data_IF_238125103852
#
_entry.id   IF_238125103852
#
_cell.length_a   1.000
_cell.length_b   1.000
_cell.length_c   1.000
_cell.angle_alpha   90.00
_cell.angle_beta   90.00
_cell.angle_gamma   90.00
#
_symmetry.space_group_name_H-M   'P 1'
#
loop_
_entity.id
_entity.type
_entity.pdbx_description
1 polymer ?
#
# COMPACT_ATOMS: atom_id res chain seq x y z
N UNK A 1 22.36 -3.69 -11.83
CA UNK A 1 21.66 -3.30 -10.94
C UNK A 1 21.61 -3.67 -10.03
N UNK A 2 21.88 -4.11 -8.34
CA UNK A 2 21.06 -5.17 -7.42
C UNK A 2 19.78 -4.87 -7.15
N UNK A 3 18.71 -6.12 -6.91
CA UNK A 3 17.12 -6.40 -6.22
C UNK A 3 17.53 -5.41 -5.59
N UNK A 4 16.30 -4.83 -4.67
CA UNK A 4 15.98 -4.14 -3.79
C UNK A 4 15.99 -5.58 -2.78
N UNK A 5 16.55 -4.89 -1.03
CA UNK A 5 17.08 -6.32 0.16
C UNK A 5 15.00 -6.75 0.11
N UNK A 6 15.35 -8.03 0.69
CA UNK A 6 13.81 -8.36 1.69
C UNK A 6 14.13 -8.95 2.47
N UNK A 7 15.62 -9.20 2.98
CA UNK A 7 15.59 -9.21 4.44
C UNK A 7 16.70 -8.32 4.88
N UNK A 8 16.96 -8.99 6.09
CA UNK A 8 17.93 -7.94 6.57
C UNK A 8 19.44 -7.95 6.86
N UNK A 9 19.72 -9.34 6.14
CA UNK A 9 21.23 -9.57 5.62
C UNK A 9 21.45 -8.93 4.18
N UNK A 10 20.62 -8.49 3.73
CA UNK A 10 21.10 -7.91 1.93
C UNK A 10 20.90 -6.57 2.51
N UNK A 11 20.36 -5.77 3.28
CA UNK A 11 20.43 -4.39 4.21
C UNK A 11 21.74 -4.48 4.81
N UNK A 12 22.19 -4.93 5.71
CA UNK A 12 23.74 -5.25 6.40
C UNK A 12 24.47 -5.23 5.41
N UNK A 13 24.10 -5.78 4.16
CA UNK A 13 25.24 -5.92 3.23
C UNK A 13 25.66 -4.82 2.42
N UNK A 14 24.51 -3.82 2.54
CA UNK A 14 24.44 -2.73 1.46
C UNK A 14 24.97 -1.68 2.68
N UNK A 15 25.48 -1.78 3.79
CA UNK A 15 25.61 -0.87 5.01
C UNK A 15 24.15 -0.37 6.12
N UNK A 16 22.85 -1.09 5.80
CA UNK A 16 21.62 -0.76 5.51
C UNK A 16 21.39 -0.82 6.95
N UNK A 17 21.35 -0.42 8.45
CA UNK A 17 20.73 -0.26 9.59
C UNK A 17 18.95 -0.50 9.78
N UNK A 18 18.49 0.83 9.03
CA UNK A 18 17.15 0.86 8.81
C UNK A 18 16.98 0.98 6.99
N UNK A 19 15.67 0.70 6.41
CA UNK A 19 15.01 1.59 5.70
C UNK A 19 14.08 2.35 5.77
N UNK A 20 14.28 3.69 4.32
CA UNK A 20 13.25 5.04 4.64
C UNK A 20 11.95 4.58 4.38
N UNK A 21 11.89 3.31 3.50
CA UNK A 21 10.33 2.71 3.01
C UNK A 21 10.35 1.80 2.90
N UNK A 22 9.65 0.75 3.39
CA UNK A 22 9.53 -0.63 3.27
C UNK A 22 7.99 -0.92 2.30
N UNK A 23 8.14 -1.65 0.82
CA UNK A 23 7.21 -1.88 -0.09
C UNK A 23 6.42 -3.47 0.52
N UNK A 24 5.03 -3.33 1.04
CA UNK A 24 4.98 -4.68 1.19
C UNK A 24 3.49 -5.12 0.05
N UNK A 25 3.89 -6.11 -0.52
CA UNK A 25 3.14 -6.22 -2.27
C UNK A 25 2.34 -7.79 -1.86
N UNK A 26 1.53 -8.01 -2.55
CA UNK A 26 0.55 -9.35 -2.63
C UNK A 26 1.06 -10.24 -3.49
N UNK A 27 2.47 -9.84 -4.30
CA UNK A 27 2.92 -10.49 -5.94
C UNK A 27 3.80 -11.33 -4.96
N UNK A 28 5.04 -12.23 -5.66
CA UNK A 28 5.89 -12.08 -5.70
C UNK A 28 7.19 -10.91 -6.14
N UNK A 29 8.18 -10.49 -5.49
CA UNK A 29 9.17 -9.99 -5.76
C UNK A 29 9.91 -10.25 -7.32
N UNK A 30 9.32 -9.76 -8.33
CA UNK A 30 9.98 -9.46 -9.81
C UNK A 30 10.43 -8.09 -9.96
N UNK A 31 11.52 -8.00 -9.95
CA UNK A 31 12.13 -6.45 -10.49
C UNK A 31 12.27 -6.14 -11.99
N UNK A 32 10.75 -5.72 -12.05
CA UNK A 32 10.98 -5.64 -13.56
C UNK A 32 9.12 -4.51 -13.77
N UNK A 33 9.19 -3.83 -14.90
CA UNK A 33 8.68 -2.77 -14.99
C UNK A 33 7.03 -2.89 -14.99
N UNK A 34 6.51 -4.25 -15.45
CA UNK A 34 5.14 -4.67 -15.31
C UNK A 34 4.94 -4.90 -13.74
N UNK A 35 6.22 -4.88 -12.62
CA UNK A 35 5.64 -5.20 -11.24
C UNK A 35 5.55 -3.43 -10.52
N UNK A 36 4.31 -2.76 -10.21
CA UNK A 36 4.15 -1.39 -9.94
C UNK A 36 4.92 -1.45 -8.52
N UNK A 37 5.23 -2.58 -7.81
CA UNK A 37 5.77 -2.14 -6.52
C UNK A 37 7.09 -2.07 -6.72
N UNK A 38 8.03 -2.94 -7.83
CA UNK A 38 9.43 -2.39 -8.61
C UNK A 38 9.16 -1.47 -8.91
N UNK A 39 9.04 -0.93 -9.72
CA UNK A 39 8.76 0.66 -10.32
C UNK A 39 8.74 1.56 -8.87
N UNK A 40 7.93 1.37 -8.27
CA UNK A 40 7.76 2.39 -6.92
C UNK A 40 8.71 2.67 -6.12
N UNK A 41 9.77 1.17 -5.94
CA UNK A 41 10.72 0.99 -5.11
C UNK A 41 11.86 1.77 -6.07
N UNK A 42 12.45 1.39 -6.91
CA UNK A 42 13.03 1.84 -8.07
C UNK A 42 13.13 3.22 -8.33
N UNK A 43 11.64 4.07 -8.61
CA UNK A 43 11.13 5.50 -8.19
C UNK A 43 11.97 6.24 -6.80
N UNK A 44 11.68 5.43 -5.93
CA UNK A 44 12.34 6.01 -4.34
C UNK A 44 13.33 5.74 -4.59
N UNK A 45 13.87 4.81 -4.73
CA UNK A 45 15.69 4.56 -4.61
C UNK A 45 16.57 5.47 -5.19
N UNK A 46 15.93 5.51 -7.06
CA UNK A 46 16.68 6.86 -7.81
C UNK A 46 16.27 8.31 -7.08
N UNK A 47 15.63 8.61 -5.89
CA UNK A 47 15.81 9.59 -5.27
C UNK A 47 16.83 9.85 -3.93
N UNK A 48 17.43 8.74 -3.58
CA UNK A 48 18.30 8.45 -2.46
C UNK A 48 17.93 7.51 -1.40
N UNK A 49 16.63 7.17 -1.64
CA UNK A 49 15.71 6.72 -0.37
C UNK A 49 15.88 4.98 -0.07
N UNK A 50 16.63 4.23 0.85
CA UNK A 50 16.64 2.98 1.01
C UNK A 50 15.12 2.51 1.11
N UNK A 51 15.42 1.33 0.20
CA UNK A 51 13.48 0.78 -0.05
C UNK A 51 13.86 -0.47 0.26
N UNK A 52 13.09 -1.14 1.16
CA UNK A 52 13.21 -2.03 1.28
C UNK A 52 12.07 -3.11 0.61
N UNK A 53 11.62 -4.39 0.01
CA UNK A 53 10.44 -5.51 -0.21
C UNK A 53 10.02 -6.35 0.82
N UNK A 54 8.90 -6.54 1.71
CA UNK A 54 8.13 -7.45 1.68
C UNK A 54 7.23 -8.00 1.04
N UNK A 55 7.57 -9.09 0.17
CA UNK A 55 6.60 -9.74 -1.20
C UNK A 55 5.95 -11.24 -0.11
N UNK A 56 4.92 -11.01 -0.67
CA UNK A 56 3.65 -12.58 0.13
C UNK A 56 4.14 -12.78 1.63
N UNK A 57 3.89 -11.85 2.47
CA UNK A 57 4.10 -11.95 3.72
C UNK A 57 3.20 -12.89 4.02
N UNK A 58 3.70 -13.96 5.45
CA UNK A 58 2.19 -14.94 5.74
C UNK A 58 1.13 -13.81 6.68
N UNK A 59 0.22 -13.82 6.34
CA UNK A 59 -0.51 -12.97 7.00
C UNK A 59 -1.70 -13.47 8.10
N UNK A 60 -0.87 -15.29 8.41
CA UNK A 60 -1.50 -15.26 9.81
C UNK A 60 -0.90 -14.89 11.00
N UNK A 61 0.07 -13.85 10.63
CA UNK A 61 0.37 -13.30 11.91
C UNK A 61 1.54 -11.94 11.72
N UNK A 62 2.24 -11.43 12.66
CA UNK A 62 2.95 -10.58 12.20
C UNK A 62 4.43 -9.93 11.99
N UNK A 63 5.33 -11.61 11.95
CA UNK A 63 6.22 -12.08 12.00
C UNK A 63 7.25 -11.59 11.00
N UNK A 64 6.15 -12.32 9.58
CA UNK A 64 6.63 -11.43 8.48
C UNK A 64 7.04 -10.18 7.83
N UNK A 65 5.67 -9.43 8.49
CA UNK A 65 5.63 -7.65 8.42
C UNK A 65 6.86 -7.30 8.82
N UNK A 66 7.69 -8.37 9.96
CA UNK A 66 8.74 -7.68 10.95
C UNK A 66 9.53 -7.56 10.47
N UNK A 67 10.08 -8.59 9.20
CA UNK A 67 11.54 -8.90 8.86
C UNK A 67 12.47 -7.91 8.37
N UNK A 68 12.03 -6.31 7.90
CA UNK A 68 13.23 -5.29 7.70
C UNK A 68 12.98 -4.52 8.64
N UNK A 69 12.41 -4.90 9.78
CA UNK A 69 12.30 -3.91 10.73
C UNK A 69 11.36 -2.41 10.90
N UNK A 70 11.80 -1.49 11.15
CA UNK A 70 10.64 -0.16 11.25
C UNK A 70 11.22 0.51 10.35
N UNK A 71 10.54 0.72 9.68
CA UNK A 71 11.15 2.10 8.01
C UNK A 71 10.67 3.24 8.83
N UNK A 72 11.88 4.50 8.48
CA UNK A 72 12.04 6.01 9.09
C UNK A 72 10.52 6.24 8.91
N UNK A 73 10.56 6.29 7.56
CA UNK A 73 9.33 7.69 6.65
C UNK A 73 7.78 6.64 6.74
N UNK A 74 7.69 5.09 6.04
CA UNK A 74 5.93 4.63 5.73
C UNK A 74 6.53 3.35 5.10
N UNK A 75 5.36 2.63 5.54
CA UNK A 75 5.12 1.64 4.85
C UNK A 75 3.95 1.48 3.60
N UNK A 76 5.11 1.09 2.31
CA UNK A 76 3.75 1.50 1.13
C UNK A 76 3.41 -0.04 0.75
N UNK A 77 2.02 0.14 0.58
CA UNK A 77 1.17 -1.64 1.03
C UNK A 77 0.34 -1.61 -0.42
N UNK A 78 0.58 -2.79 -1.45
CA UNK A 78 -0.22 -3.16 -2.57
C UNK A 78 -1.19 -4.67 -2.05
N UNK A 79 -2.15 -4.81 -2.98
CA UNK A 79 -2.45 -6.25 -3.58
C UNK A 79 -1.82 -6.95 -4.01
N UNK A 80 -0.55 -5.98 -4.92
CA UNK A 80 0.05 -6.61 -6.27
C UNK A 80 -0.60 -6.16 -7.31
N UNK A 81 -0.22 -6.87 -8.79
CA UNK A 81 -0.87 -6.14 -9.55
C UNK A 81 -2.51 -6.58 -10.62
N UNK A 82 -3.23 -7.21 -9.58
CA UNK A 82 -4.37 -7.58 -9.64
C UNK A 82 -5.07 -7.24 -8.23
N UNK A 83 -6.41 -7.14 -8.23
CA UNK A 83 -7.17 -7.28 -7.17
C UNK A 83 -6.61 -9.06 -6.21
N UNK A 84 -6.74 -8.64 -5.37
CA UNK A 84 -6.60 -9.75 -4.52
C UNK A 84 -7.53 -10.78 -4.56
N UNK A 85 -9.23 -10.51 -4.66
CA UNK A 85 -10.03 -11.45 -4.67
C UNK A 85 -10.06 -12.24 -6.09
N UNK A 86 -9.51 -11.59 -7.15
CA UNK A 86 -9.42 -12.04 -8.80
C UNK A 86 -7.77 -13.32 -8.89
N UNK A 87 -7.42 -13.06 -7.68
CA UNK A 87 -6.25 -14.27 -7.97
C UNK A 87 -6.64 -15.19 -7.24
N UNK A 88 -7.45 -15.18 -6.44
CA UNK A 88 -7.71 -16.31 -5.43
C UNK A 88 -9.15 -17.36 -6.23
N UNK A 89 -9.99 -16.19 -6.52
CA UNK A 89 -11.29 -16.40 -7.67
C UNK A 89 -11.46 -16.55 -8.82
N UNK A 90 -12.20 -16.87 -10.31
CA UNK A 90 -12.32 -16.11 -11.26
C UNK A 90 -13.63 -15.28 -11.31
N UNK A 91 -14.00 -14.38 -12.44
CA UNK A 91 -15.09 -13.55 -12.70
C UNK A 91 -16.47 -14.66 -11.86
N UNK A 92 -16.46 -15.77 -11.91
CA UNK A 92 -17.75 -16.28 -12.06
C UNK A 92 -17.51 -17.00 -10.24
N UNK A 93 -16.75 -16.40 -9.82
CA UNK A 93 -16.36 -16.75 -8.15
C UNK A 93 -16.18 -18.19 -7.87
N UNK A 94 -15.73 -19.17 -8.93
CA UNK A 94 -15.10 -20.08 -8.68
C UNK A 94 -13.11 -20.27 -8.55
N UNK A 95 -12.98 -21.18 -7.49
CA UNK A 95 -11.69 -21.20 -6.85
C UNK A 95 -10.38 -21.38 -7.90
N UNK A 96 -9.55 -20.21 -8.49
CA UNK A 96 -8.19 -20.96 -9.08
C UNK A 96 -7.47 -21.63 -8.36
N UNK A 97 -6.50 -22.64 -9.29
CA UNK A 97 -5.75 -23.64 -9.07
C UNK A 97 -4.36 -23.24 -8.88
N UNK A 98 -4.15 -21.90 -9.69
CA UNK A 98 -3.19 -21.37 -9.50
C UNK A 98 -2.61 -19.79 -9.36
N UNK A 99 -1.87 -19.20 -9.26
CA UNK A 99 -1.61 -17.58 -9.12
C UNK A 99 -0.35 -17.52 -9.86
N UNK A 100 -0.32 -16.89 -10.84
CA UNK A 100 0.91 -16.32 -11.95
C UNK A 100 1.90 -16.01 -11.34
N UNK A 101 1.31 -14.30 -10.23
CA UNK A 101 1.80 -13.82 -9.07
C UNK A 101 2.70 -14.18 -8.26
N UNK A 102 2.57 -15.53 -8.21
CA UNK A 102 3.48 -16.53 -6.87
C UNK A 102 4.32 -17.10 -7.07
N UNK A 103 5.33 -17.56 -6.49
CA UNK A 103 6.81 -18.04 -6.58
C UNK A 103 6.32 -19.11 -7.19
N UNK A 104 6.41 -20.01 -8.22
CA UNK A 104 6.07 -21.21 -8.31
C UNK A 104 5.03 -21.33 -9.12
N UNK A 105 3.95 -20.11 -9.39
CA UNK A 105 2.45 -20.41 -9.50
C UNK A 105 1.99 -20.71 -8.61
N UNK A 106 2.29 -21.03 -7.26
CA UNK A 106 1.53 -21.80 -5.63
C UNK A 106 0.15 -20.65 -5.68
N UNK A 107 -0.77 -21.52 -5.42
CA UNK A 107 -2.41 -20.63 -4.86
C UNK A 107 -2.27 -20.45 -3.60
N UNK A 108 -2.64 -19.33 -2.41
CA UNK A 108 -3.04 -19.58 -1.42
C UNK A 108 -2.02 -18.99 -0.34
N UNK A 109 -1.17 -18.06 -1.04
CA UNK A 109 0.09 -17.28 -0.38
C UNK A 109 -0.14 -15.76 -0.59
N UNK A 110 -1.05 -15.21 -0.66
CA UNK A 110 -1.66 -13.88 -0.45
C UNK A 110 -3.16 -14.22 0.35
N UNK A 111 -3.94 -13.40 1.05
CA UNK A 111 -4.94 -13.46 1.49
C UNK A 111 -6.63 -12.52 0.37
N UNK A 112 -7.41 -13.15 0.93
CA UNK A 112 -8.03 -11.86 0.14
C UNK A 112 -7.99 -11.06 0.60
N UNK A 113 -9.40 -9.74 0.00
CA UNK A 113 -8.57 -8.57 0.70
C UNK A 113 -7.28 -8.11 1.03
N UNK A 114 -6.78 -8.13 0.30
CA UNK A 114 -4.85 -8.08 0.97
C UNK A 114 -4.28 -6.72 1.40
N UNK A 115 -4.82 -5.89 0.53
CA UNK A 115 -4.72 -4.40 1.02
C UNK A 115 -4.56 -4.38 2.14
N UNK A 116 -6.34 -4.46 3.37
CA UNK A 116 -6.98 -4.28 4.22
C UNK A 116 -6.42 -5.73 5.33
N UNK A 117 -5.95 -6.51 5.00
CA UNK A 117 -5.32 -7.55 5.96
C UNK A 117 -3.79 -7.39 6.36
N UNK A 118 -2.67 -6.70 4.86
CA UNK A 118 -1.38 -6.01 5.30
C UNK A 118 -1.64 -5.08 6.15
N UNK A 119 -2.74 -4.04 5.62
CA UNK A 119 -2.45 -2.50 6.46
C UNK A 119 -2.57 -3.11 8.06
N UNK A 120 -3.78 -3.16 8.17
CA UNK A 120 -3.94 -3.81 9.88
C UNK A 120 -2.78 -4.97 10.69
N UNK A 121 -2.31 -5.77 9.90
CA UNK A 121 -0.94 -6.36 10.32
C UNK A 121 -0.01 -5.26 10.77
N UNK A 122 0.31 -4.23 9.81
CA UNK A 122 1.53 -3.72 9.41
C UNK A 122 0.90 -2.65 11.14
N UNK A 123 -0.14 -2.33 11.12
CA UNK A 123 -0.85 -1.42 12.45
C UNK A 123 -0.75 -1.96 13.76
N UNK A 124 -0.88 -3.62 13.26
CA UNK A 124 -0.88 -4.12 14.93
C UNK A 124 1.13 -4.18 15.10
N UNK A 125 1.92 -4.51 14.20
CA UNK A 125 3.36 -4.78 14.47
C UNK A 125 3.72 -3.26 14.95
N UNK A 126 3.32 -2.21 14.29
CA UNK A 126 4.14 -0.46 14.21
C UNK A 126 2.68 0.23 14.10
N UNK A 127 1.81 0.20 15.31
CA UNK A 127 1.01 1.64 15.57
C UNK A 127 1.02 2.75 14.85
N UNK A 128 2.38 3.18 15.22
CA UNK A 128 2.81 5.27 14.64
C UNK A 128 3.28 5.62 13.47
N UNK A 129 3.56 3.96 12.36
CA UNK A 129 4.48 4.54 11.28
C UNK A 129 3.33 4.55 10.38
N UNK A 130 3.41 5.21 9.52
CA UNK A 130 2.27 5.79 8.54
C UNK A 130 2.43 4.65 7.22
N UNK A 131 0.81 4.44 7.00
CA UNK A 131 0.75 2.90 6.17
C UNK A 131 0.25 3.87 4.62
N UNK A 132 0.92 3.63 3.44
CA UNK A 132 0.46 4.39 2.34
C UNK A 132 -0.52 3.32 1.36
N UNK A 133 -1.61 3.06 1.27
CA UNK A 133 -2.05 2.84 0.10
C UNK A 133 -1.93 2.45 -1.75
N UNK A 134 -1.54 1.60 -2.17
CA UNK A 134 -1.42 1.94 -3.42
C UNK A 134 -2.33 0.21 -4.44
N UNK A 135 -1.89 1.04 -5.72
CA UNK A 135 -2.10 -0.20 -6.73
C UNK A 135 -3.47 -0.27 -6.82
N UNK A 136 -3.91 -0.83 -8.12
CA UNK A 136 -5.17 -1.14 -8.26
C UNK A 136 -6.20 -1.24 -7.57
N UNK A 137 -6.22 -2.33 -6.63
CA UNK A 137 -6.94 -2.40 -5.47
C UNK A 137 -7.74 -1.52 -5.12
N UNK A 138 -6.22 -0.82 -4.10
CA UNK A 138 -6.61 0.99 -3.46
C UNK A 138 -7.50 2.02 -4.57
N UNK A 139 -7.05 2.03 -5.89
CA UNK A 139 -7.55 3.22 -6.77
C UNK A 139 -8.85 3.12 -6.97
N UNK A 140 -9.65 1.58 -7.19
CA UNK A 140 -10.97 1.28 -7.41
C UNK A 140 -11.61 1.28 -6.06
N UNK A 141 -11.11 1.01 -5.23
CA UNK A 141 -11.89 1.00 -3.82
C UNK A 141 -11.41 2.37 -2.67
N UNK A 142 -11.20 3.76 -3.12
CA UNK A 142 -10.71 4.76 -2.81
C UNK A 142 -12.15 5.75 -2.43
N UNK A 143 -12.87 5.40 -3.09
CA UNK A 143 -14.56 5.91 -2.72
C UNK A 143 -15.29 5.15 -2.08
N UNK A 144 -16.69 5.00 -2.18
CA UNK A 144 -17.63 4.48 -1.34
C UNK A 144 -18.15 3.42 -3.21
N UNK A 145 -17.96 1.58 -3.29
CA UNK A 145 -17.99 0.97 -3.90
C UNK A 145 -18.96 0.09 -4.40
N UNK A 146 -19.17 -0.27 -4.68
CA UNK A 146 -20.33 -1.74 -4.60
C UNK A 146 -19.52 -3.05 -5.07
N UNK A 147 -19.13 -3.86 -3.95
CA UNK A 147 -18.09 -5.34 -3.91
C UNK A 147 -19.39 -6.03 -4.49
N UNK A 148 -18.45 -6.76 -5.23
CA UNK A 148 -19.13 -7.79 -6.23
C UNK A 148 -19.37 -8.92 -5.28
N UNK A 149 -18.06 -9.56 -4.51
CA UNK A 149 -17.95 -10.65 -3.26
C UNK A 149 -19.10 -10.30 -2.55
N UNK A 150 -19.17 -9.11 -1.75
CA UNK A 150 -20.06 -9.31 -0.69
C UNK A 150 -21.57 -9.18 -1.39
N UNK A 151 -22.05 -8.80 -2.53
CA UNK A 151 -23.47 -8.34 -2.96
C UNK A 151 -23.39 -7.00 -2.32
N UNK A 152 -22.49 -5.70 -1.97
CA UNK A 152 -23.20 -4.69 -0.84
C UNK A 152 -22.10 -3.66 -1.51
N UNK A 153 -22.81 -2.69 -0.93
CA UNK A 153 -21.75 -1.49 -1.10
C UNK A 153 -20.72 -1.29 -0.07
N UNK A 154 -19.68 -1.14 -0.15
CA UNK A 154 -18.65 -0.88 0.57
C UNK A 154 -18.11 0.41 0.92
N UNK A 155 -18.04 1.02 2.12
CA UNK A 155 -17.33 2.33 2.59
C UNK A 155 -15.80 2.68 1.79
N UNK A 156 -14.65 3.59 1.49
CA UNK A 156 -14.09 3.58 1.24
C UNK A 156 -12.91 2.74 1.90
N UNK A 157 -11.87 2.11 1.50
CA UNK A 157 -11.02 0.73 2.04
C UNK A 157 -9.93 1.40 3.00
N UNK A 158 -9.66 2.72 2.79
CA UNK A 158 -9.02 3.79 3.44
C UNK A 158 -9.46 3.50 4.99
N UNK A 159 -10.83 3.41 5.64
CA UNK A 159 -11.19 3.49 6.50
C UNK A 159 -11.42 2.21 6.89
N UNK A 160 -11.50 1.06 6.02
CA UNK A 160 -11.01 -0.34 6.78
C UNK A 160 -10.07 -0.89 7.13
N UNK A 161 -8.80 0.19 5.85
CA UNK A 161 -7.42 -0.80 6.34
C UNK A 161 -6.72 0.35 7.49
N UNK A 162 -7.45 1.64 7.68
CA UNK A 162 -7.08 2.51 8.79
C UNK A 162 -5.75 2.55 8.63
N UNK A 163 -5.34 3.08 7.32
CA UNK A 163 -4.37 3.78 6.89
C UNK A 163 -4.26 5.05 6.56
N UNK A 164 -3.01 5.46 6.26
CA UNK A 164 -3.12 7.36 6.43
C UNK A 164 -3.03 8.23 5.37
N UNK A 165 -3.02 7.17 4.34
CA UNK A 165 -3.11 7.82 3.02
C UNK A 165 -3.19 6.89 1.94
N UNK A 166 -4.30 7.10 0.38
CA UNK A 166 -4.36 6.41 0.30
C UNK A 166 -3.43 7.10 -1.72
N UNK A 167 -2.75 6.64 -2.34
CA UNK A 167 -2.46 6.71 -4.00
C UNK A 167 -3.21 5.89 -4.89
N UNK A 168 -3.95 7.07 -6.19
CA UNK A 168 -4.25 6.86 -6.94
C UNK A 168 -3.81 6.84 -8.42
N UNK A 169 -4.38 6.29 -9.66
CA UNK A 169 -3.20 6.47 -10.54
C UNK A 169 -2.13 6.63 -10.88
N UNK A 170 -1.35 7.51 -11.29
CA UNK A 170 0.24 7.93 -11.38
C UNK A 170 0.70 7.70 -9.90
N UNK A 171 1.29 6.85 -9.63
CA UNK A 171 1.78 6.61 -8.04
C UNK A 171 3.24 7.18 -7.81
N UNK A 172 3.88 7.34 -8.70
CA UNK A 172 5.15 7.64 -8.96
C UNK A 172 5.34 9.07 -8.88
N UNK A 173 4.74 9.78 -8.93
CA UNK A 173 4.57 10.98 -8.98
C UNK A 173 3.83 11.58 -7.37
N UNK A 174 3.27 10.92 -6.67
CA UNK A 174 2.58 10.72 -5.36
C UNK A 174 3.26 10.24 -4.67
N UNK A 175 3.72 8.95 -4.43
CA UNK A 175 4.86 8.77 -3.19
C UNK A 175 6.72 9.38 -3.64
N UNK A 176 6.75 9.75 -4.22
CA UNK A 176 7.99 11.07 -4.37
C UNK A 176 7.19 11.89 -3.20
N UNK A 177 6.35 12.25 -3.45
CA UNK A 177 5.75 13.68 -2.79
C UNK A 177 5.48 13.55 -1.48
N UNK A 178 5.11 11.87 -1.15
CA UNK A 178 4.57 11.32 0.55
C UNK A 178 6.35 11.25 0.80
N UNK A 179 6.68 10.89 0.27
CA UNK A 179 8.28 10.27 0.91
C UNK A 179 9.09 11.57 1.21
N UNK A 180 8.68 13.08 0.65
CA UNK A 180 9.74 14.36 0.35
C UNK A 180 9.21 14.67 1.74
N UNK A 181 7.44 15.15 1.70
CA UNK A 181 6.38 15.28 2.52
C UNK A 181 6.65 15.06 4.29
N UNK A 182 7.07 13.65 4.36
CA UNK A 182 7.14 13.02 5.72
C UNK A 182 8.80 12.77 5.85
N UNK A 183 9.98 13.01 4.83
CA UNK A 183 10.75 13.53 5.34
C UNK A 183 10.93 15.26 5.96
N UNK A 184 10.56 16.01 5.40
CA UNK A 184 10.80 17.25 5.50
C UNK A 184 9.72 17.48 7.10
N UNK A 185 8.93 16.61 7.40
CA UNK A 185 8.17 17.12 8.53
C UNK A 185 8.26 15.90 9.23
N UNK A 186 8.83 15.43 9.90
CA UNK A 186 9.04 14.43 10.98
C UNK A 186 8.06 14.44 12.01
N UNK A 187 8.48 15.92 12.77
CA UNK A 187 6.82 15.49 13.77
C UNK A 187 5.47 15.47 13.60
N UNK A 188 5.24 16.32 12.18
CA UNK A 188 3.99 16.24 12.05
C UNK A 188 3.25 15.64 10.67
N UNK A 189 3.43 14.19 10.66
CA UNK A 189 3.48 13.44 9.62
C UNK A 189 1.75 13.09 9.12
N UNK A 190 1.17 13.41 10.11
CA UNK A 190 -0.43 13.48 9.59
C UNK A 190 -1.01 14.56 8.56
N UNK A 191 -0.60 15.99 8.69
CA UNK A 191 -0.59 16.99 8.18
C UNK A 191 -0.04 17.16 6.67
N UNK A 192 0.95 16.60 6.80
CA UNK A 192 2.37 16.66 5.92
C UNK A 192 2.05 15.88 4.43
N UNK A 193 0.75 14.86 5.02
CA UNK A 193 0.18 13.67 3.57
C UNK A 193 -0.72 14.74 3.13
N UNK A 194 -1.37 15.77 3.28
CA UNK A 194 -2.36 16.52 3.01
C UNK A 194 -2.12 17.34 1.75
N UNK A 195 -3.09 17.66 0.73
CA UNK A 195 -2.92 17.96 -0.65
C UNK A 195 -2.20 17.43 -1.23
N UNK A 196 -1.67 16.53 -1.25
CA UNK A 196 -1.12 15.47 -2.75
C UNK A 196 -1.53 15.57 -3.43
N UNK A 197 -1.26 15.87 -5.07
CA UNK A 197 -2.15 15.07 -6.18
C UNK A 197 -2.48 13.90 -6.10
N UNK A 198 -3.27 13.17 -6.74
CA UNK A 198 -3.30 12.04 -7.28
C UNK A 198 -3.59 10.68 -5.24
N UNK A 199 -3.99 11.39 -4.22
CA UNK A 199 -4.12 11.08 -3.28
C UNK A 199 -5.44 10.91 -2.66
N UNK A 200 -5.72 10.08 -1.66
CA UNK A 200 -7.28 10.66 -1.01
C UNK A 200 -6.38 10.08 0.72
N UNK A 201 -7.40 10.95 1.55
CA UNK A 201 -6.93 10.70 3.21
C UNK A 201 -8.19 11.15 4.06
N UNK A 202 -8.35 10.25 4.91
CA UNK A 202 -9.39 10.60 6.10
C UNK A 202 -9.03 12.00 6.73
N UNK A 203 -10.04 13.07 6.78
CA UNK A 203 -10.67 13.93 7.75
C UNK A 203 -11.61 13.76 8.60
N UNK A 204 -11.06 14.89 9.47
CA UNK A 204 -12.28 14.98 10.74
C UNK A 204 -13.47 15.59 9.92
N UNK A 205 -14.86 15.02 10.87
CA UNK A 205 -16.05 16.13 10.41
C UNK A 205 -15.73 17.65 10.63
N UNK A 206 -15.25 17.94 11.27
CA UNK A 206 -15.21 19.53 11.81
C UNK A 206 -14.24 20.23 11.09
N UNK A 207 -13.17 19.33 10.00
CA UNK A 207 -12.29 20.03 8.89
C UNK A 207 -13.36 19.79 7.52
N UNK A 208 -14.43 19.69 7.08
CA UNK A 208 -14.90 19.33 6.21
C UNK A 208 -15.38 20.70 5.37
N UNK A 209 -15.66 21.32 6.23
CA UNK A 209 -15.96 22.91 6.53
C UNK A 209 -14.84 23.84 5.64
N UNK A 210 -14.01 23.61 5.93
CA UNK A 210 -12.30 24.13 5.65
C UNK A 210 -11.79 23.80 4.20
N UNK A 211 -12.23 22.60 3.99
CA UNK A 211 -11.70 22.05 2.88
C UNK A 211 -12.97 22.18 1.77
N UNK A 212 -13.93 22.45 1.46
CA UNK A 212 -15.01 23.11 0.88
C UNK A 212 -14.47 24.68 0.65
N UNK A 213 -14.25 24.38 -1.11
CA UNK A 213 -13.48 25.37 -1.62
C UNK A 213 -13.66 25.15 -2.83
N UNK A 214 -13.39 26.05 -3.71
CA UNK A 214 -13.59 26.39 -5.63
C UNK A 214 -12.67 25.17 -5.81
N UNK A 215 -12.98 24.46 -6.74
CA UNK A 215 -12.39 23.02 -7.59
C UNK A 215 -13.17 22.06 -6.64
N UNK A 216 -13.81 22.19 -5.41
CA UNK A 216 -14.28 21.18 -4.69
C UNK A 216 -15.53 20.47 -5.45
N UNK A 217 -15.45 19.16 -5.43
CA UNK A 217 -16.53 18.24 -5.79
C UNK A 217 -16.88 17.46 -4.58
N UNK A 218 -18.43 17.59 -4.04
CA UNK A 218 -19.35 17.06 -3.23
C UNK A 218 -20.00 15.84 -3.75
N UNK A 219 -19.09 14.58 -3.00
CA UNK A 219 -20.07 13.72 -3.66
C UNK A 219 -21.11 13.49 -2.67
N UNK A 220 -22.38 12.97 -3.41
CA UNK A 220 -23.60 12.69 -2.53
C UNK A 220 -23.18 11.55 -1.19
N UNK A 221 -23.37 11.82 -0.32
CA UNK A 221 -23.47 10.32 0.88
C UNK A 221 -24.12 9.29 0.36
N UNK A 222 -23.56 7.92 1.00
CA UNK A 222 -24.29 6.55 0.98
C UNK A 222 -24.70 6.57 1.88
N UNK A 223 -26.19 7.25 2.38
CA UNK A 223 -26.83 6.59 3.80
C UNK A 223 -27.91 5.77 3.70
#
# INVERSE_FOLDING_TARGET
MAFLPMTAEEMRARGWDQCDVVLVTGDAYVDHPSFGAAVIGRVLEADGYRVGVIAQPDWRGTADFMRLGRPRLFFGVTSGNIDSMLHHYTAARKLRRDDPYSPGGRHGLRPNRALIVYANLLRQAYRDVPIVLGGIEASLRRLAHYDYWDDAVRRPVLLDAKADILVHGMGETAVRAIAGALDSHPAGRQDALRGIPGTAVIVGTAEIGALRGPGCVELPSFE
#
